data_IF_047191704465
#
_entry.id   IF_047191704465
#
_cell.length_a   1.000
_cell.length_b   1.000
_cell.length_c   1.000
_cell.angle_alpha   90.00
_cell.angle_beta   90.00
_cell.angle_gamma   90.00
#
_symmetry.space_group_name_H-M   'P 1'
#
loop_
_entity.id
_entity.type
_entity.pdbx_description
1 polymer ?
#
# COMPACT_ATOMS: atom_id res chain seq x y z
N UNK A 1 -24.54 47.38 -15.92
CA UNK A 1 -24.02 46.21 -16.07
C UNK A 1 -22.64 46.15 -16.71
N UNK A 2 -21.15 45.78 -16.14
CA UNK A 2 -21.26 44.40 -16.48
C UNK A 2 -20.59 43.36 -15.50
N UNK A 3 -20.48 42.21 -16.28
CA UNK A 3 -20.41 41.05 -15.23
C UNK A 3 -19.15 40.74 -15.67
N UNK A 4 -17.96 40.92 -14.45
CA UNK A 4 -17.00 40.08 -14.28
C UNK A 4 -16.87 39.36 -13.15
N UNK A 5 -17.17 37.95 -13.27
CA UNK A 5 -16.82 36.96 -12.31
C UNK A 5 -15.23 36.34 -12.34
N UNK A 6 -14.50 37.18 -11.54
CA UNK A 6 -13.29 37.16 -11.44
C UNK A 6 -13.35 35.15 -11.09
N UNK A 7 -13.02 34.25 -12.16
CA UNK A 7 -12.97 33.04 -11.51
C UNK A 7 -11.54 32.67 -10.79
N UNK A 8 -12.15 32.45 -9.25
CA UNK A 8 -11.05 32.01 -8.11
C UNK A 8 -9.60 31.19 -9.15
N UNK A 9 -8.53 31.49 -9.36
CA UNK A 9 -7.52 30.23 -9.88
C UNK A 9 -7.65 29.34 -8.51
N UNK A 10 -7.97 28.04 -8.87
CA UNK A 10 -8.13 27.06 -7.78
C UNK A 10 -6.81 27.28 -7.28
N UNK A 11 -6.42 27.64 -6.00
CA UNK A 11 -5.02 27.52 -4.82
C UNK A 11 -4.16 26.33 -5.08
N UNK A 12 -3.28 25.45 -5.48
CA UNK A 12 -2.58 24.47 -5.78
C UNK A 12 -2.25 23.85 -4.56
N UNK A 13 -2.73 22.97 -4.42
CA UNK A 13 -3.27 21.65 -3.12
C UNK A 13 -2.47 21.73 -1.80
N UNK A 14 -0.90 21.65 -2.53
CA UNK A 14 -0.05 21.80 -1.52
C UNK A 14 -0.14 23.31 -0.72
N UNK A 15 -0.37 24.22 -1.30
CA UNK A 15 -0.91 25.85 -0.92
C UNK A 15 -1.74 25.62 0.56
N UNK A 16 -2.48 24.48 0.20
CA UNK A 16 -4.06 25.19 0.62
C UNK A 16 -3.79 23.97 2.30
N UNK A 17 -2.81 23.38 1.82
CA UNK A 17 -2.19 22.47 3.45
C UNK A 17 -1.46 23.00 3.73
N UNK A 18 -0.22 23.75 3.06
CA UNK A 18 0.60 24.87 4.10
C UNK A 18 -0.32 25.70 4.89
N UNK A 19 -1.81 26.28 4.16
CA UNK A 19 -2.58 27.17 4.72
C UNK A 19 -3.53 26.91 5.82
N UNK A 20 -3.29 25.48 6.14
CA UNK A 20 -4.61 24.43 6.67
C UNK A 20 -3.48 24.43 7.87
N UNK A 21 -2.23 23.86 7.82
CA UNK A 21 -0.96 23.64 9.07
C UNK A 21 -0.43 25.03 9.89
N UNK A 22 -0.44 26.27 9.08
CA UNK A 22 -0.08 27.65 9.52
C UNK A 22 -1.75 27.74 10.61
N UNK A 23 -2.78 27.46 10.05
CA UNK A 23 -3.93 27.94 10.99
C UNK A 23 -3.91 27.06 12.06
N UNK A 24 -3.78 25.89 11.92
CA UNK A 24 -3.94 24.65 12.66
C UNK A 24 -2.58 25.06 14.48
N UNK A 25 -1.48 25.57 13.90
CA UNK A 25 -0.44 26.08 14.83
C UNK A 25 -0.76 27.60 15.20
N UNK A 26 -1.45 28.38 15.12
CA UNK A 26 -1.75 29.82 15.33
C UNK A 26 -2.83 29.08 16.41
N UNK A 27 -3.46 28.19 16.13
CA UNK A 27 -4.92 28.10 17.05
C UNK A 27 -3.90 26.99 18.34
N UNK A 28 -2.91 26.53 18.50
CA UNK A 28 -2.31 25.67 19.33
C UNK A 28 -2.83 24.42 19.17
N UNK A 29 -3.88 24.27 18.12
CA UNK A 29 -3.73 22.58 17.98
C UNK A 29 -2.98 21.95 17.34
N UNK A 30 -3.23 20.62 17.80
CA UNK A 30 -2.27 19.68 17.06
C UNK A 30 -1.89 19.14 15.33
N UNK A 31 -0.98 19.61 14.62
CA UNK A 31 -0.42 19.28 13.62
C UNK A 31 -1.97 17.98 13.06
N UNK A 32 -2.60 18.59 11.95
CA UNK A 32 -3.19 17.18 11.04
C UNK A 32 -2.03 16.31 10.53
N UNK A 33 -2.33 14.83 10.85
CA UNK A 33 -1.85 14.43 10.31
C UNK A 33 -1.80 14.39 8.55
N UNK A 34 -0.79 14.37 7.87
CA UNK A 34 -0.49 14.19 6.40
C UNK A 34 -0.50 13.09 5.61
N UNK A 35 -1.83 12.58 5.53
CA UNK A 35 -1.65 11.77 4.58
C UNK A 35 -1.17 11.58 3.33
N UNK A 36 0.07 11.59 3.31
CA UNK A 36 1.04 12.02 1.81
C UNK A 36 1.20 10.56 1.12
N UNK A 37 -0.33 10.15 0.42
CA UNK A 37 -0.52 9.13 -0.94
C UNK A 37 1.05 8.88 -1.53
N UNK A 38 1.59 7.54 -1.47
CA UNK A 38 2.87 7.54 -3.07
C UNK A 38 2.00 7.34 -4.27
N UNK A 39 3.41 7.68 -4.97
CA UNK A 39 3.33 7.98 -6.13
C UNK A 39 2.35 6.73 -6.83
N UNK A 40 2.90 5.61 -6.44
CA UNK A 40 2.20 3.98 -6.76
C UNK A 40 0.58 4.16 -6.47
N UNK A 41 0.34 4.43 -5.17
CA UNK A 41 -0.53 4.19 -4.79
C UNK A 41 -1.97 5.41 -5.61
N UNK A 42 -1.42 6.61 -5.94
CA UNK A 42 -2.28 7.41 -6.54
C UNK A 42 -2.28 6.63 -8.17
N UNK A 43 -1.84 6.37 -8.80
CA UNK A 43 -1.67 5.46 -9.95
C UNK A 43 -2.63 4.82 -9.82
N UNK A 44 -2.53 4.04 -8.39
CA UNK A 44 -3.00 2.86 -8.45
C UNK A 44 -4.70 3.29 -8.29
N UNK A 45 -5.06 3.65 -7.71
CA UNK A 45 -6.56 4.12 -7.30
C UNK A 45 -7.18 4.94 -9.06
N UNK A 46 -6.43 5.21 -9.64
CA UNK A 46 -6.75 5.79 -10.67
C UNK A 46 -6.72 5.01 -12.08
N UNK A 47 -5.90 3.77 -12.02
CA UNK A 47 -6.21 2.70 -12.77
C UNK A 47 -7.59 1.81 -12.39
N UNK A 48 -7.44 1.50 -11.16
CA UNK A 48 -8.73 0.71 -10.11
C UNK A 48 -10.08 1.28 -10.71
N UNK A 49 -10.37 2.91 -10.40
CA UNK A 49 -11.05 3.09 -10.82
C UNK A 49 -11.37 3.60 -12.26
N UNK A 50 -10.85 3.51 -13.11
CA UNK A 50 -10.89 3.30 -14.70
C UNK A 50 -11.50 2.38 -14.98
N UNK A 51 -10.55 0.76 -14.86
CA UNK A 51 -11.03 -0.50 -14.81
C UNK A 51 -12.95 -0.53 -14.76
N UNK A 52 -13.06 0.25 -13.28
CA UNK A 52 -13.96 -0.56 -12.84
C UNK A 52 -15.46 0.56 -13.32
N UNK A 53 -14.56 2.00 -14.02
CA UNK A 53 -16.16 2.81 -14.83
C UNK A 53 -16.26 2.06 -16.00
N UNK A 54 -15.55 1.17 -16.90
CA UNK A 54 -15.71 0.35 -17.81
C UNK A 54 -16.40 -1.09 -17.13
N UNK A 55 -16.74 -1.35 -16.39
CA UNK A 55 -17.39 -2.19 -15.81
C UNK A 55 -16.30 -3.69 -16.03
N UNK A 56 -15.22 -3.58 -15.73
CA UNK A 56 -14.42 -4.81 -15.73
C UNK A 56 -13.94 -4.37 -14.44
N UNK A 57 -12.93 -5.70 -13.98
CA UNK A 57 -12.37 -5.71 -12.75
C UNK A 57 -11.00 -5.94 -13.01
N UNK A 58 -9.83 -5.95 -12.40
CA UNK A 58 -8.50 -5.69 -12.35
C UNK A 58 -7.97 -7.28 -11.80
N UNK A 59 -7.56 -7.43 -13.53
CA UNK A 59 -6.99 -8.76 -13.13
C UNK A 59 -5.83 -9.29 -11.79
N UNK A 60 -6.40 -10.19 -10.89
CA UNK A 60 -5.81 -10.28 -10.05
C UNK A 60 -4.17 -11.06 -10.28
N UNK A 61 -4.51 -11.64 -11.77
CA UNK A 61 -3.06 -12.69 -12.21
C UNK A 61 -2.82 -11.60 -12.92
N UNK A 62 -2.15 -10.78 -13.52
CA UNK A 62 -1.57 -9.59 -13.70
C UNK A 62 -0.72 -8.98 -12.72
N UNK A 63 0.90 -9.03 -12.77
CA UNK A 63 1.53 -8.67 -12.06
C UNK A 63 2.04 -6.99 -11.13
N UNK A 64 0.94 -6.65 -11.87
CA UNK A 64 0.77 -5.35 -11.54
C UNK A 64 -0.31 -4.86 -10.11
N UNK A 65 -0.99 -6.09 -9.94
CA UNK A 65 -1.09 -5.85 -7.98
C UNK A 65 -0.04 -5.35 -7.36
N UNK A 66 -0.92 -4.14 -7.04
CA UNK A 66 0.12 -3.01 -6.12
C UNK A 66 0.69 -4.11 -4.57
N UNK A 67 1.61 -3.95 -3.99
CA UNK A 67 1.91 -4.44 -3.17
C UNK A 67 1.52 -4.56 -1.60
N UNK A 68 0.67 -3.13 -2.04
CA UNK A 68 -0.47 -3.08 -0.81
C UNK A 68 -1.78 -3.37 -0.93
N UNK A 69 -2.46 -4.35 -1.75
CA UNK A 69 -3.63 -5.08 -1.83
C UNK A 69 -3.38 -6.39 -1.57
N UNK A 70 -2.12 -6.88 -1.60
CA UNK A 70 -2.36 -8.90 -1.93
C UNK A 70 -2.99 -9.12 0.06
N UNK A 71 -3.24 -10.47 -0.31
CA UNK A 71 -3.84 -10.88 0.76
C UNK A 71 -2.94 -10.90 2.06
N UNK A 72 -1.86 -11.28 1.25
CA UNK A 72 -0.39 -11.45 2.79
C UNK A 72 -0.36 -9.87 3.18
N UNK A 73 0.01 -8.80 2.32
CA UNK A 73 0.40 -7.45 2.91
C UNK A 73 -1.37 -6.96 3.85
N UNK A 74 -2.15 -7.42 3.53
CA UNK A 74 -3.51 -6.85 4.04
C UNK A 74 -3.36 -8.14 5.41
N UNK A 75 -3.00 -9.30 5.81
CA UNK A 75 -2.98 -10.21 6.64
C UNK A 75 -1.66 -9.19 7.53
N UNK A 76 -0.52 -8.98 7.10
CA UNK A 76 0.70 -8.26 8.07
C UNK A 76 -0.07 -7.27 8.26
N UNK A 77 -0.63 -6.27 7.56
CA UNK A 77 -1.53 -4.73 8.63
C UNK A 77 -2.26 -5.20 9.65
N UNK A 78 -3.14 -6.42 9.06
CA UNK A 78 -4.18 -6.70 10.06
C UNK A 78 -3.21 -6.77 11.43
N UNK A 79 -2.06 -7.63 11.18
CA UNK A 79 -1.22 -8.13 12.90
C UNK A 79 -0.60 -6.74 13.11
N UNK A 80 -0.63 -5.59 12.65
CA UNK A 80 -0.53 -4.37 13.01
C UNK A 80 1.16 -4.12 12.37
N UNK A 81 1.58 -4.69 11.43
CA UNK A 81 3.15 -3.98 11.03
C UNK A 81 2.93 -2.90 10.03
N UNK A 82 3.80 -1.65 10.13
CA UNK A 82 4.00 -0.56 9.50
C UNK A 82 4.16 -1.16 7.90
N UNK A 83 3.59 -0.03 7.19
CA UNK A 83 3.39 -0.54 5.72
C UNK A 83 4.56 -0.49 5.21
N UNK A 84 6.28 0.09 6.01
CA UNK A 84 7.47 0.14 5.09
C UNK A 84 7.89 -1.46 5.48
N UNK A 85 7.77 -2.14 6.26
CA UNK A 85 8.21 -3.51 7.20
C UNK A 85 7.34 -4.53 5.97
N UNK A 86 5.98 -4.36 5.67
CA UNK A 86 4.90 -5.14 5.27
C UNK A 86 5.44 -4.99 3.79
N UNK A 87 6.12 -3.66 3.08
CA UNK A 87 6.62 -3.73 1.28
C UNK A 87 7.79 -4.37 1.49
N UNK A 88 8.81 -4.09 1.93
CA UNK A 88 9.91 -4.64 2.55
C UNK A 88 9.76 -6.72 2.83
N UNK A 89 9.43 -6.74 3.30
CA UNK A 89 9.07 -8.70 3.68
C UNK A 89 8.59 -8.97 1.70
N UNK A 90 7.50 -8.16 0.96
CA UNK A 90 6.73 -8.40 0.37
C UNK A 90 8.10 -8.52 -0.82
N UNK A 91 8.51 -7.31 -1.35
CA UNK A 91 9.19 -7.39 -2.24
C UNK A 91 10.74 -8.43 -1.58
N UNK A 92 11.29 -8.97 -0.79
CA UNK A 92 12.36 -10.38 -0.74
C UNK A 92 11.47 -11.27 -0.54
N UNK A 93 10.14 -11.66 -0.19
CA UNK A 93 9.46 -12.68 -1.34
C UNK A 93 9.03 -13.05 -2.84
N UNK A 94 8.99 -11.69 -3.11
CA UNK A 94 9.08 -11.83 -4.42
C UNK A 94 10.23 -11.87 -5.71
N UNK A 95 11.53 -11.72 -4.97
CA UNK A 95 12.63 -11.77 -5.28
C UNK A 95 12.92 -13.24 -5.16
N UNK A 96 12.43 -14.14 -4.56
CA UNK A 96 13.31 -15.14 -4.08
C UNK A 96 13.05 -16.48 -5.59
N UNK A 97 13.89 -17.40 -5.14
CA UNK A 97 13.87 -18.56 -6.34
C UNK A 97 13.01 -20.04 -5.56
N UNK A 98 12.34 -20.02 -4.11
CA UNK A 98 12.39 -21.43 -3.58
C UNK A 98 11.30 -20.83 -2.65
N UNK A 99 10.48 -21.91 -2.70
CA UNK A 99 9.03 -21.47 -2.02
C UNK A 99 9.74 -21.91 -0.17
N UNK A 100 10.66 -22.75 0.32
CA UNK A 100 11.11 -23.01 1.13
C UNK A 100 12.27 -21.29 2.14
N UNK A 101 12.84 -20.35 0.95
CA UNK A 101 13.36 -19.43 0.87
C UNK A 101 12.42 -18.32 1.42
N UNK A 102 11.12 -18.53 0.54
CA UNK A 102 10.13 -17.73 1.25
C UNK A 102 9.43 -17.38 2.33
N UNK A 103 8.99 -18.86 3.02
CA UNK A 103 8.50 -18.86 4.47
C UNK A 103 10.26 -18.60 5.15
N UNK A 104 11.22 -18.85 5.00
CA UNK A 104 12.26 -18.45 6.01
C UNK A 104 12.41 -16.64 5.77
N UNK A 105 12.25 -16.22 4.69
CA UNK A 105 11.78 -14.68 4.83
C UNK A 105 10.77 -14.08 5.78
N UNK A 106 9.28 -14.83 6.15
CA UNK A 106 8.46 -14.63 7.25
C UNK A 106 9.24 -15.01 8.49
N UNK A 107 9.67 -16.00 8.67
CA UNK A 107 10.21 -16.55 9.19
C UNK A 107 11.24 -15.72 10.18
N UNK A 108 12.38 -15.08 9.42
CA UNK A 108 12.96 -14.09 9.84
C UNK A 108 12.21 -12.79 10.37
N UNK A 109 10.96 -12.34 9.46
CA UNK A 109 10.89 -11.14 9.73
C UNK A 109 10.04 -11.33 11.08
N UNK A 110 9.30 -12.37 11.13
CA UNK A 110 8.51 -12.91 12.47
C UNK A 110 10.01 -12.64 13.68
N UNK A 111 11.27 -13.11 13.72
CA UNK A 111 12.09 -12.94 14.70
C UNK A 111 12.26 -11.36 14.81
N UNK A 112 11.99 -10.39 14.27
CA UNK A 112 12.37 -9.31 14.66
C UNK A 112 11.48 -8.67 15.85
N UNK A 113 12.28 -7.86 16.48
CA UNK A 113 11.84 -7.39 17.85
C UNK A 113 10.68 -6.95 18.31
N UNK A 114 10.27 -6.13 16.63
CA UNK A 114 9.16 -5.18 16.53
C UNK A 114 8.09 -6.19 15.97
N UNK A 115 8.24 -7.30 15.74
CA UNK A 115 6.99 -7.87 15.01
C UNK A 115 6.83 -9.53 15.69
N UNK A 116 5.57 -9.00 16.73
CA UNK A 116 4.57 -9.62 17.31
C UNK A 116 3.90 -10.67 16.60
N UNK A 117 4.48 -12.10 16.05
CA UNK A 117 3.31 -12.66 15.20
C UNK A 117 3.24 -13.74 16.33
N UNK A 118 2.12 -14.53 16.40
CA UNK A 118 1.88 -15.66 17.57
C UNK A 118 2.26 -16.67 16.38
N UNK A 119 2.82 -18.10 16.85
CA UNK A 119 2.86 -19.19 16.48
C UNK A 119 1.90 -19.73 14.88
N UNK A 120 0.32 -18.89 15.38
CA UNK A 120 -0.80 -19.20 14.67
C UNK A 120 -0.78 -18.01 13.51
N UNK A 121 -0.64 -17.53 13.81
CA UNK A 121 0.04 -16.08 12.75
C UNK A 121 0.78 -16.15 11.97
N UNK A 122 1.78 -16.98 12.12
CA UNK A 122 2.95 -16.82 11.83
C UNK A 122 3.14 -18.11 10.63
N UNK A 123 2.25 -19.31 10.83
CA UNK A 123 1.93 -20.05 9.71
C UNK A 123 0.91 -19.82 8.44
N UNK A 124 0.12 -19.24 9.23
CA UNK A 124 -0.52 -18.88 8.38
C UNK A 124 -0.11 -17.31 7.15
N UNK A 125 1.06 -16.03 8.17
CA UNK A 125 1.22 -15.59 6.85
C UNK A 125 2.23 -16.64 6.15
N UNK A 126 3.16 -17.55 6.54
CA UNK A 126 3.81 -18.59 5.76
C UNK A 126 3.24 -19.05 4.35
N UNK A 127 1.90 -19.45 4.98
CA UNK A 127 0.63 -20.04 3.70
C UNK A 127 0.73 -18.98 2.35
N UNK A 128 0.46 -18.19 3.22
CA UNK A 128 -0.32 -16.65 1.94
C UNK A 128 0.79 -16.29 1.38
N UNK A 129 2.28 -16.42 1.68
CA UNK A 129 3.86 -15.96 1.59
C UNK A 129 3.78 -17.07 -0.09
N UNK A 130 3.38 -18.13 0.28
CA UNK A 130 3.93 -19.39 -0.50
C UNK A 130 2.39 -18.78 -1.97
N UNK A 131 1.95 -19.03 -1.49
CA UNK A 131 0.55 -18.58 -2.16
C UNK A 131 0.71 -17.28 -3.37
N UNK A 132 0.93 -16.24 -3.22
CA UNK A 132 1.34 -15.39 -3.29
C UNK A 132 2.65 -15.43 -4.22
N UNK A 133 3.86 -15.60 -3.46
CA UNK A 133 4.95 -16.18 -4.50
C UNK A 133 4.40 -16.93 -5.78
N UNK A 134 3.78 -17.96 -6.04
CA UNK A 134 3.68 -18.83 -6.58
C UNK A 134 2.16 -18.50 -7.85
N UNK A 135 1.39 -17.61 -7.43
CA UNK A 135 0.97 -16.65 -8.37
C UNK A 135 1.52 -15.66 -9.01
N UNK A 136 2.68 -14.87 -8.29
CA UNK A 136 3.61 -14.34 -8.81
C UNK A 136 4.22 -14.88 -10.44
N UNK A 137 4.70 -15.84 -9.84
CA UNK A 137 5.38 -16.96 -10.79
C UNK A 137 4.98 -17.48 -12.21
N UNK A 138 3.90 -18.09 -11.87
CA UNK A 138 2.45 -18.59 -13.02
C UNK A 138 2.10 -17.18 -13.54
N UNK A 139 1.90 -15.99 -13.45
CA UNK A 139 1.85 -14.75 -13.89
C UNK A 139 3.59 -14.58 -14.87
N UNK A 140 4.00 -14.36 -14.30
CA UNK A 140 5.37 -14.42 -15.25
C UNK A 140 5.96 -15.56 -16.37
N UNK A 141 5.12 -16.52 -15.89
CA UNK A 141 5.41 -17.64 -17.38
C UNK A 141 4.42 -17.76 -18.35
N UNK A 142 3.18 -16.80 -18.31
CA UNK A 142 2.62 -16.58 -19.38
C UNK A 142 2.97 -15.23 -20.75
#
# INVERSE_FOLDING_TARGET
MPLFRRSKKAAHPALKQMKKMMKALEKGKKLPDLEVRSRQEIVTDLFVSKIHAIGLEPSADSGYVPVSHTPLARFLRECGLADDVVEAIMAGIFEEESEDSVREIVQAAAETPDINLTSEELAQAQELAVEEWRRKRKASLV
#
